data_IF_044721362515
#
_entry.id   IF_044721362515
#
_cell.length_a   1.000
_cell.length_b   1.000
_cell.length_c   1.000
_cell.angle_alpha   90.00
_cell.angle_beta   90.00
_cell.angle_gamma   90.00
#
_symmetry.space_group_name_H-M   'P 1'
#
loop_
_entity.id
_entity.type
_entity.pdbx_description
1 polymer ?
#
# COMPACT_ATOMS: atom_id res chain seq x y z
N UNK A 1 -10.63 -0.71 -5.57
CA UNK A 1 -10.92 0.57 -5.97
C UNK A 1 -11.31 1.40 -5.04
N UNK A 2 -12.65 1.13 -5.09
CA UNK A 2 -13.85 1.27 -3.86
C UNK A 2 -13.48 1.24 -2.33
N UNK A 3 -12.71 0.23 -2.14
CA UNK A 3 -12.21 -0.06 -0.64
C UNK A 3 -10.63 0.88 -0.34
N UNK A 4 -10.04 1.27 -1.11
CA UNK A 4 -9.08 1.89 -0.99
C UNK A 4 -9.42 3.44 -0.50
N UNK A 5 -10.82 4.13 -1.56
CA UNK A 5 -11.11 4.87 -0.99
C UNK A 5 -12.21 5.32 -0.04
N UNK A 6 -12.88 4.07 0.34
CA UNK A 6 -13.13 4.26 1.70
C UNK A 6 -11.87 4.40 3.23
N UNK A 7 -11.31 3.67 3.20
CA UNK A 7 -9.95 4.52 3.92
C UNK A 7 -8.97 5.79 3.42
N UNK A 8 -9.34 6.07 2.54
CA UNK A 8 -8.03 7.14 1.80
C UNK A 8 -8.65 8.04 2.44
N UNK A 9 -9.47 8.79 3.55
CA UNK A 9 -9.40 10.33 4.52
C UNK A 9 -9.15 9.82 5.57
N UNK A 10 -9.11 8.35 5.71
CA UNK A 10 -8.27 7.85 7.30
C UNK A 10 -7.08 7.79 6.87
N UNK A 11 -5.87 7.73 6.04
CA UNK A 11 -4.71 7.21 5.76
C UNK A 11 -4.75 8.60 5.06
N UNK A 12 -5.18 9.92 4.61
CA UNK A 12 -5.09 11.05 4.56
C UNK A 12 -4.51 11.91 6.09
N UNK A 13 -5.37 11.48 6.94
CA UNK A 13 -5.10 12.08 8.55
C UNK A 13 -4.03 11.74 8.76
N UNK A 14 -3.53 10.73 8.64
CA UNK A 14 -2.37 9.75 9.14
C UNK A 14 -0.96 10.82 8.43
N UNK A 15 -1.52 11.69 7.46
CA UNK A 15 -0.17 12.42 6.57
C UNK A 15 0.73 11.09 5.07
N UNK A 16 -0.52 10.25 4.82
CA UNK A 16 -0.20 9.41 4.03
C UNK A 16 -0.80 9.79 2.21
N UNK A 17 -0.09 9.64 1.17
CA UNK A 17 -0.71 9.64 -0.31
C UNK A 17 -0.85 7.93 -0.49
N UNK A 18 -1.62 8.08 -1.16
CA UNK A 18 -2.33 6.87 -2.52
C UNK A 18 -1.96 7.21 -3.61
N UNK A 19 -1.22 6.38 -4.25
CA UNK A 19 -1.47 6.54 -6.05
C UNK A 19 -1.81 5.07 -6.61
N UNK A 20 -3.00 5.07 -7.21
CA UNK A 20 -3.26 3.90 -7.73
C UNK A 20 -2.43 3.97 -9.31
N UNK A 21 -1.71 3.25 -9.98
CA UNK A 21 -0.96 2.60 -10.73
C UNK A 21 -1.34 1.21 -11.47
N UNK A 22 -1.71 1.55 -13.21
CA UNK A 22 -1.93 0.44 -13.89
C UNK A 22 -1.30 1.10 -15.20
N UNK A 23 -1.15 -0.22 -15.79
CA UNK A 23 -0.56 -0.25 -17.51
C UNK A 23 -1.42 0.69 -18.63
N UNK A 24 -2.60 1.16 -18.02
CA UNK A 24 -3.58 1.35 -18.94
C UNK A 24 -3.73 2.76 -19.17
N UNK A 25 -4.20 3.55 -19.90
CA UNK A 25 -3.90 5.18 -20.49
C UNK A 25 -4.45 6.41 -19.50
N UNK A 26 -3.68 7.13 -19.65
CA UNK A 26 -4.78 8.01 -19.11
C UNK A 26 -6.26 8.27 -19.65
N UNK A 27 -6.39 8.06 -20.78
CA UNK A 27 -7.83 8.31 -21.18
C UNK A 27 -8.95 7.21 -20.53
N UNK A 28 -7.93 5.55 -20.57
CA UNK A 28 -9.11 4.74 -19.91
C UNK A 28 -8.90 4.94 -18.71
N UNK A 29 -8.33 5.71 -17.71
CA UNK A 29 -8.38 6.07 -16.35
C UNK A 29 -9.85 6.79 -16.60
N UNK A 30 -9.48 8.01 -16.69
CA UNK A 30 -10.95 8.72 -17.46
C UNK A 30 -12.17 8.44 -17.43
N UNK A 31 -12.24 7.69 -18.79
CA UNK A 31 -13.50 7.17 -19.05
C UNK A 31 -14.04 6.17 -17.87
N UNK A 32 -12.90 5.09 -17.40
CA UNK A 32 -13.23 4.44 -16.11
C UNK A 32 -13.60 5.51 -14.99
N UNK A 33 -13.32 6.14 -14.87
CA UNK A 33 -14.22 7.48 -13.31
C UNK A 33 -15.21 7.87 -13.86
N UNK A 34 -15.64 8.58 -15.36
CA UNK A 34 -16.87 9.17 -15.37
C UNK A 34 -18.08 7.93 -15.31
N UNK A 35 -17.36 7.06 -16.11
CA UNK A 35 -18.60 5.44 -16.32
C UNK A 35 -18.84 4.59 -15.03
N UNK A 36 -17.56 4.76 -14.18
CA UNK A 36 -17.75 3.32 -13.09
C UNK A 36 -18.20 4.36 -11.76
N UNK A 37 -19.37 3.05 -11.40
CA UNK A 37 -19.49 3.81 -10.03
C UNK A 37 -18.57 3.58 -9.01
N UNK A 38 -17.66 2.44 -9.38
CA UNK A 38 -16.62 1.50 -8.26
C UNK A 38 -15.72 2.67 -8.28
N UNK A 39 -15.16 4.29 -9.06
CA UNK A 39 -14.53 5.10 -8.87
C UNK A 39 -15.10 6.29 -8.77
N UNK A 40 -16.19 6.37 -8.06
CA UNK A 40 -17.11 7.88 -7.93
C UNK A 40 -16.72 8.15 -6.89
N UNK A 41 -15.91 8.22 -6.04
CA UNK A 41 -15.74 8.21 -4.95
C UNK A 41 -14.05 8.18 -4.40
N UNK A 42 -13.07 7.69 -5.49
CA UNK A 42 -11.46 7.73 -5.40
C UNK A 42 -11.41 9.59 -5.82
N UNK A 43 -10.51 9.80 -4.93
CA UNK A 43 -10.11 11.19 -4.99
C UNK A 43 -8.32 11.16 -5.06
N UNK A 44 -7.76 10.11 -4.89
CA UNK A 44 -6.12 9.98 -5.49
C UNK A 44 -6.12 9.44 -6.48
N UNK A 45 -4.77 10.18 -6.91
CA UNK A 45 -4.57 10.02 -8.39
C UNK A 45 -4.59 8.30 -9.00
N UNK A 46 -4.77 8.47 -10.49
CA UNK A 46 -4.72 7.29 -10.97
C UNK A 46 -3.50 7.91 -11.89
N UNK A 47 -2.42 6.55 -12.21
CA UNK A 47 -1.33 6.96 -12.35
C UNK A 47 -1.51 5.89 -13.66
N UNK A 48 -1.05 6.35 -15.03
CA UNK A 48 -0.63 5.38 -15.97
C UNK A 48 0.70 5.12 -16.64
N UNK A 49 1.30 3.61 -16.53
CA UNK A 49 2.13 3.27 -16.27
C UNK A 49 2.32 2.38 -17.83
N UNK A 50 2.03 2.91 -18.73
CA UNK A 50 2.23 3.06 -20.31
C UNK A 50 3.73 2.38 -21.07
N UNK A 51 4.53 2.69 -20.47
CA UNK A 51 5.60 2.42 -20.79
C UNK A 51 5.78 0.91 -19.95
N UNK A 52 5.48 0.48 -18.90
CA UNK A 52 5.73 -0.68 -17.79
C UNK A 52 6.69 -0.06 -16.83
N UNK A 53 7.58 0.81 -16.97
CA UNK A 53 8.79 1.36 -16.30
C UNK A 53 8.57 1.57 -14.73
N UNK A 54 7.39 1.62 -14.00
CA UNK A 54 6.96 1.61 -12.96
C UNK A 54 6.81 0.25 -12.46
N UNK A 55 5.89 -0.69 -13.02
CA UNK A 55 5.22 -2.00 -12.73
C UNK A 55 7.16 -2.68 -12.68
N UNK A 56 7.85 -3.07 -13.94
CA UNK A 56 8.80 -3.30 -14.04
C UNK A 56 10.09 -2.83 -13.12
N UNK A 57 10.28 -1.71 -12.27
CA UNK A 57 10.83 -1.21 -10.84
C UNK A 57 10.25 -1.51 -9.75
N UNK A 58 9.16 -2.04 -9.69
CA UNK A 58 8.69 -2.36 -8.67
C UNK A 58 8.64 -4.00 -8.14
N UNK A 59 9.04 -4.78 -9.90
CA UNK A 59 8.86 -5.96 -9.57
C UNK A 59 7.56 -6.44 -9.48
N UNK A 60 6.63 -5.76 -10.35
CA UNK A 60 5.08 -6.30 -10.28
C UNK A 60 4.56 -6.37 -11.52
N UNK A 61 4.93 -6.28 -12.64
CA UNK A 61 4.94 -6.75 -14.03
C UNK A 61 4.55 -7.97 -14.33
N UNK A 62 3.12 -8.50 -14.84
CA UNK A 62 3.08 -9.47 -15.56
C UNK A 62 3.17 -9.43 -16.81
N UNK A 63 4.54 -10.41 -17.54
CA UNK A 63 5.02 -10.11 -18.70
C UNK A 63 4.12 -10.27 -19.61
N UNK A 64 3.44 -11.60 -19.37
CA UNK A 64 2.41 -12.57 -20.24
C UNK A 64 1.23 -11.47 -20.75
N UNK A 65 0.58 -10.95 -19.74
CA UNK A 65 -0.18 -10.21 -19.50
C UNK A 65 -0.34 -9.24 -20.23
N UNK A 66 0.84 -8.18 -19.68
CA UNK A 66 1.51 -6.58 -19.57
C UNK A 66 0.39 -6.21 -18.82
N UNK A 67 -0.22 -6.70 -17.81
CA UNK A 67 -0.42 -6.08 -16.75
C UNK A 67 0.43 -6.19 -14.90
N UNK A 68 -0.08 -5.25 -14.64
CA UNK A 68 0.38 -5.97 -13.40
C UNK A 68 -0.04 -6.71 -12.25
N UNK A 69 0.10 -7.26 -11.50
CA UNK A 69 -0.47 -8.29 -10.08
C UNK A 69 -0.51 -7.31 -9.27
N UNK A 70 -1.68 -7.84 -8.21
CA UNK A 70 -2.22 -7.11 -7.51
C UNK A 70 -1.10 -6.51 -6.37
N UNK A 71 -0.19 -5.89 -6.18
CA UNK A 71 0.63 -5.53 -5.42
C UNK A 71 0.02 -3.85 -4.83
N UNK A 72 0.82 -3.99 -3.18
CA UNK A 72 0.74 -2.85 -2.48
C UNK A 72 1.89 -2.19 -2.14
N UNK A 73 2.35 -0.54 -2.57
CA UNK A 73 4.25 -0.60 -1.83
C UNK A 73 3.81 0.32 -1.02
N UNK A 74 4.43 0.41 0.11
CA UNK A 74 4.57 1.21 1.21
C UNK A 74 5.85 2.06 1.01
N UNK A 75 5.77 3.44 1.18
CA UNK A 75 7.21 4.16 0.79
C UNK A 75 7.13 4.76 2.08
N UNK A 76 8.63 5.20 2.94
CA UNK A 76 8.95 6.11 3.60
C UNK A 76 8.87 7.28 2.64
N UNK A 77 9.21 8.76 3.39
CA UNK A 77 9.29 9.83 2.85
C UNK A 77 10.38 10.45 2.11
N UNK A 78 12.00 9.17 2.54
CA UNK A 78 12.91 8.87 2.17
C UNK A 78 13.19 7.81 0.83
N UNK A 79 12.16 7.55 0.14
CA UNK A 79 11.30 6.89 -0.66
C UNK A 79 12.43 5.25 -0.55
N UNK A 80 12.27 4.51 0.51
CA UNK A 80 12.24 3.41 1.25
C UNK A 80 11.23 2.38 1.21
N UNK A 81 11.47 1.57 0.45
CA UNK A 81 10.28 0.59 0.57
C UNK A 81 10.52 -0.33 1.77
N UNK A 82 8.92 0.17 2.38
CA UNK A 82 9.28 -0.93 4.17
C UNK A 82 8.49 -1.66 4.07
N UNK A 83 7.38 -1.64 3.02
CA UNK A 83 6.66 -3.21 3.19
C UNK A 83 5.79 -3.61 1.53
N UNK A 84 5.87 -4.59 1.12
CA UNK A 84 5.55 -5.07 0.07
C UNK A 84 4.86 -5.99 -0.06
N UNK A 85 2.95 -5.84 -0.02
CA UNK A 85 1.83 -7.24 -0.55
C UNK A 85 1.67 -7.61 -1.57
N UNK A 86 2.20 -8.85 -2.28
CA UNK A 86 1.64 -9.43 -3.36
C UNK A 86 0.65 -10.03 -3.46
N UNK A 87 -0.70 -10.19 -4.23
CA UNK A 87 -1.72 -10.96 -4.28
C UNK A 87 -2.34 -11.64 -6.01
N UNK A 88 -2.19 -12.86 -5.69
CA UNK A 88 -2.86 -13.48 -6.97
C UNK A 88 -3.85 -12.65 -7.65
N UNK A 89 -4.00 -12.05 -8.93
CA UNK A 89 -5.22 -11.66 -9.97
C UNK A 89 -6.57 -11.77 -9.31
N UNK A 90 -7.06 -12.79 -8.64
CA UNK A 90 -8.26 -13.05 -8.13
C UNK A 90 -8.62 -13.20 -6.82
N UNK A 91 -7.47 -12.75 -6.02
CA UNK A 91 -7.52 -12.84 -4.69
C UNK A 91 -7.09 -10.74 -4.37
N UNK A 92 -8.60 -10.80 -3.14
CA UNK A 92 -8.59 -8.89 -2.84
C UNK A 92 -7.34 -8.66 -1.80
N UNK A 93 -7.24 -7.43 -1.79
CA UNK A 93 -6.14 -6.69 -0.99
C UNK A 93 -7.17 -7.03 0.55
N UNK A 94 -6.50 -6.95 2.06
CA UNK A 94 -7.07 -6.81 3.17
C UNK A 94 -6.57 -5.59 3.26
N UNK A 95 -7.51 -4.41 3.87
CA UNK A 95 -7.02 -2.79 3.91
C UNK A 95 -7.03 -2.34 5.62
N UNK A 96 -7.57 -3.26 6.10
CA UNK A 96 -7.45 -3.20 7.94
C UNK A 96 -5.45 -3.66 7.75
N UNK A 97 -4.85 -4.60 6.95
CA UNK A 97 -4.05 -4.94 6.97
C UNK A 97 -3.02 -3.72 6.84
N UNK A 98 -3.33 -3.00 5.57
CA UNK A 98 -2.65 -1.70 5.01
C UNK A 98 -2.59 -0.32 6.15
N UNK A 99 -3.58 -0.49 6.70
CA UNK A 99 -3.74 0.26 7.68
C UNK A 99 -3.71 -0.16 8.74
N UNK A 100 -3.32 -1.03 9.56
CA UNK A 100 -2.50 -1.53 10.34
C UNK A 100 -0.71 -1.24 10.45
N UNK A 101 -0.03 -1.72 8.47
CA UNK A 101 1.16 -1.85 8.86
C UNK A 101 1.61 0.04 8.71
N UNK A 102 0.70 1.05 8.03
CA UNK A 102 0.72 2.22 8.03
C UNK A 102 0.76 2.79 9.66
N UNK A 103 -0.10 2.53 10.46
CA UNK A 103 0.16 2.56 12.37
C UNK A 103 1.11 2.08 12.68
N UNK A 104 1.57 0.86 12.32
CA UNK A 104 2.72 0.39 12.61
C UNK A 104 4.39 0.75 12.27
N UNK A 105 4.61 1.41 11.35
CA UNK A 105 5.29 1.71 10.83
C UNK A 105 5.53 3.59 11.10
N UNK A 106 4.43 3.91 11.36
CA UNK A 106 4.72 5.20 12.13
C UNK A 106 4.50 5.33 13.63
N UNK A 107 4.17 4.34 14.46
CA UNK A 107 4.28 3.91 15.48
C UNK A 107 6.15 3.19 15.87
N UNK A 108 6.73 2.68 15.38
CA UNK A 108 8.29 2.66 14.78
C UNK A 108 9.29 3.66 14.99
N UNK A 109 8.53 4.69 14.02
CA UNK A 109 9.00 5.77 13.61
C UNK A 109 9.40 6.66 14.99
N UNK A 110 7.89 6.68 15.26
CA UNK A 110 7.89 7.73 16.86
C UNK A 110 8.57 7.31 18.11
N UNK A 111 8.41 6.00 18.08
CA UNK A 111 9.03 5.37 19.72
C UNK A 111 10.25 4.75 19.70
N UNK A 112 11.08 4.32 18.31
CA UNK A 112 12.10 3.55 18.17
C UNK A 112 11.98 1.83 18.64
N UNK A 113 10.50 1.43 18.35
CA UNK A 113 10.23 0.23 19.12
C UNK A 113 10.14 -0.76 17.89
N UNK A 114 10.28 -1.85 17.52
CA UNK A 114 9.35 -2.32 16.87
C UNK A 114 8.43 -2.84 17.14
N UNK A 115 7.30 -3.15 16.05
CA UNK A 115 5.88 -4.08 16.07
C UNK A 115 6.13 -5.79 16.29
N UNK A 116 5.76 -6.40 17.11
CA UNK A 116 5.46 -8.35 17.15
C UNK A 116 4.89 -8.40 16.42
N UNK A 117 4.64 -9.92 15.80
CA UNK A 117 3.78 -10.35 15.05
C UNK A 117 1.96 -9.71 15.82
N UNK A 118 1.10 -9.88 14.89
CA UNK A 118 -0.44 -9.78 15.12
C UNK A 118 -0.52 -8.23 16.11
N UNK A 119 1.06 -7.33 16.34
CA UNK A 119 0.47 -5.95 16.41
C UNK A 119 -0.67 -5.26 16.11
N UNK A 120 -1.26 -4.47 17.15
CA UNK A 120 -2.49 -3.61 16.61
C UNK A 120 -2.21 -2.25 17.41
N UNK A 121 -2.91 -1.11 17.06
CA UNK A 121 -2.68 0.35 17.80
C UNK A 121 -3.26 -0.20 19.36
N UNK A 122 -2.45 0.65 19.80
CA UNK A 122 -2.48 0.46 21.51
C UNK A 122 -1.86 -0.66 22.31
N UNK A 123 -1.33 -1.57 21.19
CA UNK A 123 -0.60 -2.27 21.87
C UNK A 123 1.08 -1.89 22.64
N UNK A 124 1.89 -2.81 23.22
CA UNK A 124 2.98 -2.09 23.50
C UNK A 124 3.78 -2.81 22.31
N UNK A 125 5.31 -2.43 22.03
CA UNK A 125 6.21 -2.45 21.10
C UNK A 125 7.30 -3.37 21.87
N UNK A 126 7.50 -3.58 20.80
CA UNK A 126 9.33 -4.73 21.39
C UNK A 126 10.31 -4.03 21.43
N UNK A 127 10.77 -4.07 22.24
CA UNK A 127 12.15 -3.27 22.11
C UNK A 127 13.58 -4.11 21.57
N UNK A 128 14.77 -3.54 21.03
CA UNK A 128 15.27 -4.58 20.24
C UNK A 128 16.34 -4.39 21.98
N UNK A 129 16.65 -5.61 22.75
CA UNK A 129 17.81 -6.18 23.41
C UNK A 129 18.51 -6.83 23.54
N UNK A 130 19.34 -6.89 23.19
CA UNK A 130 20.60 -7.70 23.07
C UNK A 130 20.53 -8.87 23.93
N UNK A 131 20.12 -8.49 25.02
CA UNK A 131 20.14 -9.48 26.21
C UNK A 131 18.33 -10.27 26.69
N UNK A 132 18.18 -9.99 25.47
CA UNK A 132 16.78 -10.96 25.53
C UNK A 132 16.57 -11.89 24.64
N UNK A 133 17.96 -11.89 23.43
CA UNK A 133 18.09 -12.90 22.42
C UNK A 133 17.82 -14.00 22.65
N UNK A 134 16.96 -15.04 22.47
CA UNK A 134 16.46 -15.94 22.77
C UNK A 134 15.56 -16.67 23.99
N UNK A 135 15.25 -15.62 24.56
CA UNK A 135 14.48 -15.90 25.75
C UNK A 135 12.31 -14.71 25.60
N UNK A 136 12.50 -14.62 24.39
CA UNK A 136 11.06 -14.34 23.76
C UNK A 136 10.73 -14.85 22.62
#
# INVERSE_FOLDING_TARGET
MAAVAAIYPYVKNMNVEVLAISTDSVYSHKVFKETSPSLKHVTFPLLSDRTHSISKAYRVLDENSGASFRASVFLNPEQIIQAKLIYPGNIGRNLHEHVRILQALQYAKQTGKGTPANWMPGQQGMMSDPNMIGKI
#
